data_IF_406856840716
#
_entry.id   IF_406856840716
#
_cell.length_a   1.000
_cell.length_b   1.000
_cell.length_c   1.000
_cell.angle_alpha   90.00
_cell.angle_beta   90.00
_cell.angle_gamma   90.00
#
_symmetry.space_group_name_H-M   'P 1'
#
loop_
_entity.id
_entity.type
_entity.pdbx_description
1 polymer ?
#
# COMPACT_ATOMS: atom_id res chain seq x y z
N UNK A 1 30.57 -33.91 -33.06
CA UNK A 1 30.08 -33.99 -31.91
C UNK A 1 31.18 -33.24 -30.77
N UNK A 2 30.22 -32.27 -30.21
CA UNK A 2 30.92 -31.58 -29.50
C UNK A 2 31.78 -32.51 -27.91
N UNK A 3 32.98 -32.43 -27.73
CA UNK A 3 33.11 -33.44 -26.57
C UNK A 3 33.16 -32.21 -25.15
N UNK A 4 32.28 -33.12 -24.19
CA UNK A 4 31.41 -32.35 -23.31
C UNK A 4 32.49 -32.32 -22.30
N UNK A 5 33.53 -32.26 -22.19
CA UNK A 5 34.59 -32.12 -21.21
C UNK A 5 35.37 -30.87 -22.06
N UNK A 6 35.51 -30.30 -23.20
CA UNK A 6 35.75 -29.40 -23.74
C UNK A 6 35.59 -27.82 -22.69
N UNK A 7 37.17 -27.34 -22.08
CA UNK A 7 36.94 -26.36 -21.09
C UNK A 7 36.36 -25.06 -21.76
N UNK A 8 36.59 -25.15 -23.16
CA UNK A 8 35.43 -23.99 -23.67
C UNK A 8 33.84 -24.19 -23.38
N UNK A 9 33.33 -25.11 -23.02
CA UNK A 9 31.63 -25.55 -22.87
C UNK A 9 31.38 -25.61 -21.05
N UNK A 10 32.46 -26.20 -20.67
CA UNK A 10 32.11 -25.43 -19.36
C UNK A 10 32.67 -23.81 -18.96
N UNK A 11 33.27 -23.20 -19.72
CA UNK A 11 33.43 -21.58 -19.68
C UNK A 11 32.21 -21.11 -20.27
N UNK A 12 31.31 -21.80 -21.25
CA UNK A 12 30.32 -21.01 -21.71
C UNK A 12 28.97 -21.23 -21.21
N UNK A 13 28.98 -22.38 -20.26
CA UNK A 13 27.82 -22.75 -19.17
C UNK A 13 27.53 -21.67 -18.01
N UNK A 14 29.35 -21.60 -17.67
CA UNK A 14 29.20 -20.76 -16.41
C UNK A 14 28.93 -19.23 -16.94
N UNK A 15 29.65 -18.92 -18.08
CA UNK A 15 28.80 -17.86 -18.31
C UNK A 15 27.29 -16.98 -18.63
N UNK A 16 26.97 -17.97 -19.25
CA UNK A 16 25.38 -18.21 -19.40
C UNK A 16 25.12 -18.26 -17.94
N UNK A 17 25.07 -18.68 -16.83
CA UNK A 17 25.29 -18.91 -15.53
C UNK A 17 24.73 -17.54 -14.75
N UNK A 18 26.38 -17.02 -15.44
CA UNK A 18 26.71 -15.50 -14.97
C UNK A 18 26.02 -14.47 -15.51
N UNK A 19 25.35 -14.11 -16.29
CA UNK A 19 24.41 -13.33 -16.72
C UNK A 19 22.97 -13.91 -16.76
N UNK A 20 22.22 -14.71 -16.20
CA UNK A 20 21.12 -15.42 -16.32
C UNK A 20 21.18 -14.78 -14.15
N UNK A 21 21.91 -15.14 -13.76
CA UNK A 21 21.57 -14.64 -12.11
C UNK A 21 22.08 -12.88 -12.22
N UNK A 22 22.73 -12.29 -13.12
CA UNK A 22 22.38 -10.90 -12.73
C UNK A 22 21.40 -10.12 -13.85
N UNK A 23 20.81 -11.12 -14.90
CA UNK A 23 19.32 -10.40 -15.31
C UNK A 23 18.70 -10.50 -14.14
N UNK A 24 18.07 -11.85 -13.49
CA UNK A 24 17.24 -12.00 -12.42
C UNK A 24 17.54 -10.93 -10.99
N UNK A 25 18.77 -10.90 -10.68
CA UNK A 25 19.22 -9.73 -9.72
C UNK A 25 19.18 -8.54 -9.71
N UNK A 26 18.83 -8.30 -11.04
CA UNK A 26 18.66 -6.77 -11.49
C UNK A 26 16.75 -6.84 -11.21
N UNK A 27 16.00 -7.20 -11.86
CA UNK A 27 15.07 -7.49 -12.04
C UNK A 27 14.54 -7.18 -10.27
N UNK A 28 14.86 -8.37 -9.57
CA UNK A 28 14.69 -8.01 -7.80
C UNK A 28 14.75 -6.80 -7.46
N UNK A 29 16.00 -6.24 -7.89
CA UNK A 29 16.63 -5.32 -7.32
C UNK A 29 15.84 -3.63 -7.34
N UNK A 30 15.12 -3.81 -8.84
CA UNK A 30 14.38 -3.09 -9.42
C UNK A 30 12.86 -3.04 -9.02
N UNK A 31 12.12 -4.17 -8.73
CA UNK A 31 11.48 -4.11 -7.64
C UNK A 31 11.28 -3.99 -6.31
N UNK A 32 12.39 -3.48 -5.25
CA UNK A 32 12.42 -3.48 -4.21
C UNK A 32 12.87 -1.60 -3.82
N UNK A 33 13.45 -1.18 -4.96
CA UNK A 33 13.75 -0.07 -5.26
C UNK A 33 12.36 1.00 -5.50
N UNK A 34 11.45 0.65 -6.28
CA UNK A 34 10.39 1.22 -6.74
C UNK A 34 9.32 0.74 -5.30
N UNK A 35 9.04 -0.07 -4.93
CA UNK A 35 7.96 -0.29 -3.78
C UNK A 35 8.88 0.57 -2.22
N UNK A 36 10.13 0.43 -2.27
CA UNK A 36 10.67 1.54 -1.28
C UNK A 36 10.21 2.92 -1.74
N UNK A 37 10.56 3.36 -2.85
CA UNK A 37 9.91 4.45 -3.16
C UNK A 37 8.15 4.40 -2.86
N UNK A 38 7.73 3.81 -3.30
CA UNK A 38 5.84 3.87 -3.23
C UNK A 38 5.66 3.69 -1.62
N UNK A 39 6.21 3.26 -0.30
CA UNK A 39 6.18 3.20 1.11
C UNK A 39 6.63 4.28 1.03
N UNK A 40 7.56 5.03 1.07
CA UNK A 40 8.01 6.79 1.12
C UNK A 40 6.95 7.61 0.83
N UNK A 41 6.47 7.33 -0.57
CA UNK A 41 5.44 8.27 -1.03
C UNK A 41 4.20 7.75 -0.25
N UNK A 42 3.66 6.57 0.24
CA UNK A 42 2.36 6.97 1.14
C UNK A 42 3.06 6.88 2.38
N UNK A 43 4.00 6.97 3.05
CA UNK A 43 4.18 7.77 4.43
C UNK A 43 4.02 9.07 4.43
N UNK A 44 4.65 9.75 3.28
CA UNK A 44 4.76 11.36 2.92
C UNK A 44 2.94 11.80 3.25
N UNK A 45 2.63 11.15 2.49
CA UNK A 45 1.18 11.08 2.03
C UNK A 45 -0.21 10.85 3.32
N UNK A 46 0.72 10.21 4.23
CA UNK A 46 -0.18 9.84 5.87
C UNK A 46 -0.99 8.84 5.71
N UNK A 47 -1.18 8.03 4.26
CA UNK A 47 -1.75 7.07 4.21
C UNK A 47 -1.76 5.85 5.47
N UNK A 48 -0.53 5.60 6.04
CA UNK A 48 -0.17 4.62 6.63
C UNK A 48 -0.78 4.96 8.10
N UNK A 49 -1.23 5.88 8.49
CA UNK A 49 -1.61 6.90 9.25
C UNK A 49 -3.61 6.57 9.96
N UNK A 50 -3.60 7.61 8.59
CA UNK A 50 -5.13 7.14 8.63
C UNK A 50 -5.87 6.01 8.49
N UNK A 51 -5.24 4.94 7.33
CA UNK A 51 -5.44 3.51 7.51
C UNK A 51 -5.75 2.70 9.14
N UNK A 52 -4.59 3.19 9.70
CA UNK A 52 -4.50 2.64 11.15
C UNK A 52 -6.05 3.21 11.95
N UNK A 53 -6.11 4.03 11.75
CA UNK A 53 -7.05 5.60 12.83
C UNK A 53 -8.47 4.92 12.31
N UNK A 54 -8.84 4.77 11.20
CA UNK A 54 -10.08 4.59 10.78
C UNK A 54 -10.30 3.31 11.07
N UNK A 55 -9.48 1.79 10.84
CA UNK A 55 -9.49 0.78 11.36
C UNK A 55 -9.60 0.88 13.00
N UNK A 56 -8.75 1.24 13.84
CA UNK A 56 -9.05 1.28 15.48
C UNK A 56 -10.79 2.04 16.09
N UNK A 57 -10.73 2.98 15.15
CA UNK A 57 -12.46 3.79 15.17
C UNK A 57 -13.42 2.99 14.46
N UNK A 58 -13.48 2.11 13.73
CA UNK A 58 -14.10 1.05 13.65
C UNK A 58 -14.20 -0.38 14.13
N UNK A 59 -12.91 -0.77 14.57
CA UNK A 59 -12.96 -1.91 15.97
C UNK A 59 -13.47 -1.09 17.04
N UNK A 60 -13.72 0.38 17.43
CA UNK A 60 -14.18 0.32 18.54
C UNK A 60 -15.48 0.46 18.56
N UNK A 61 -16.22 0.96 17.43
CA UNK A 61 -17.60 0.83 16.85
C UNK A 61 -18.33 -0.48 16.87
N UNK A 62 -17.80 -1.32 16.61
CA UNK A 62 -17.94 -2.60 16.53
C UNK A 62 -18.23 -3.12 17.73
N UNK A 63 -16.81 -3.02 18.92
CA UNK A 63 -16.74 -3.38 20.02
C UNK A 63 -17.88 -2.70 21.43
N UNK A 64 -18.28 -1.77 20.81
CA UNK A 64 -19.31 -1.07 21.67
C UNK A 64 -20.38 -1.28 21.23
N UNK A 65 -20.99 -2.15 20.06
CA UNK A 65 -22.04 -2.45 19.27
C UNK A 65 -22.01 -3.65 20.03
N UNK A 66 -20.98 -4.61 20.18
CA UNK A 66 -21.30 -6.14 20.80
C UNK A 66 -20.41 -6.10 22.15
N UNK A 67 -20.72 -6.48 23.02
CA UNK A 67 -19.75 -6.58 24.36
C UNK A 67 -19.61 -7.92 24.61
N UNK A 68 -20.25 -8.85 24.42
CA UNK A 68 -20.78 -10.03 24.73
C UNK A 68 -19.60 -11.10 24.14
N UNK A 69 -18.90 -10.44 22.58
CA UNK A 69 -18.23 -11.21 22.23
C UNK A 69 -16.42 -11.45 22.80
N UNK A 70 -16.03 -12.93 23.14
CA UNK A 70 -15.03 -13.08 23.92
C UNK A 70 -13.82 -12.46 23.16
N UNK A 71 -13.84 -11.88 21.82
CA UNK A 71 -12.93 -11.76 20.36
C UNK A 71 -12.05 -10.59 21.42
N UNK A 72 -12.20 -9.87 22.07
CA UNK A 72 -11.49 -9.13 22.51
C UNK A 72 -9.36 -9.45 22.65
N UNK A 73 -9.90 -10.43 22.79
CA UNK A 73 -8.09 -11.07 22.39
C UNK A 73 -7.49 -11.56 21.07
N UNK A 74 -8.37 -11.63 20.26
CA UNK A 74 -7.99 -11.97 18.73
C UNK A 74 -7.78 -10.58 17.60
N UNK A 75 -8.59 -9.73 18.34
CA UNK A 75 -9.15 -8.34 17.75
C UNK A 75 -8.02 -7.31 17.08
N UNK A 76 -6.38 -7.26 18.00
CA UNK A 76 -4.90 -6.66 18.00
C UNK A 76 -4.52 -7.39 16.57
N UNK A 77 -4.28 -8.98 16.66
CA UNK A 77 -3.75 -9.48 15.94
C UNK A 77 -4.07 -9.61 14.37
N UNK A 78 -5.83 -9.52 14.34
CA UNK A 78 -6.65 -9.30 12.91
C UNK A 78 -6.47 -7.93 12.43
N UNK A 79 -6.52 -7.34 13.26
CA UNK A 79 -6.46 -5.54 13.00
C UNK A 79 -4.66 -5.17 12.29
N UNK A 80 -3.97 -6.23 13.06
CA UNK A 80 -2.34 -5.57 12.54
C UNK A 80 -2.06 -6.83 11.08
N UNK A 81 -2.98 -7.70 11.03
CA UNK A 81 -2.90 -8.29 9.73
C UNK A 81 -3.80 -7.82 8.67
N UNK A 82 -4.95 -7.11 9.01
CA UNK A 82 -5.83 -6.59 7.72
C UNK A 82 -5.23 -5.12 7.80
N UNK A 83 -3.77 -4.65 8.47
CA UNK A 83 -3.15 -3.33 8.09
C UNK A 83 -2.08 -3.73 7.24
N UNK A 84 -1.26 -4.78 7.76
CA UNK A 84 -0.49 -5.53 6.34
C UNK A 84 -0.75 -5.52 5.27
N UNK A 85 -2.25 -6.19 5.26
CA UNK A 85 -2.80 -6.17 3.80
C UNK A 85 -3.48 -5.11 3.04
N UNK A 86 -3.58 -4.48 3.49
CA UNK A 86 -4.01 -2.99 2.97
C UNK A 86 -2.50 -2.07 2.72
N UNK A 87 -1.59 -2.33 3.83
CA UNK A 87 -0.30 -1.43 3.16
C UNK A 87 0.25 -2.40 1.63
N UNK A 88 0.11 -3.43 1.94
CA UNK A 88 0.53 -3.91 0.85
C UNK A 88 -0.32 -4.21 -0.68
N UNK A 89 -1.55 -3.68 -0.64
CA UNK A 89 -2.50 -3.58 -1.66
C UNK A 89 -2.27 -1.91 -1.92
N UNK A 90 -1.89 -0.96 -0.92
CA UNK A 90 -1.66 0.14 -1.02
C UNK A 90 0.02 0.36 -2.32
N UNK A 91 0.86 -0.41 -1.67
CA UNK A 91 2.09 -0.35 -2.64
C UNK A 91 2.18 -0.53 -3.91
N UNK A 92 1.62 -1.61 -3.72
CA UNK A 92 1.26 -2.50 -5.25
C UNK A 92 -0.29 -1.33 -5.74
N UNK A 93 -0.59 -0.46 -5.63
CA UNK A 93 -1.07 0.32 -6.30
C UNK A 93 -1.03 1.55 -6.67
N UNK A 94 0.42 1.79 -5.72
CA UNK A 94 1.10 3.16 -6.23
C UNK A 94 2.02 2.69 -7.07
N UNK A 95 2.89 1.23 -6.85
CA UNK A 95 3.72 0.77 -8.14
C UNK A 95 2.84 0.20 -9.50
N UNK A 96 1.65 -0.12 -9.48
CA UNK A 96 0.94 -0.06 -10.59
C UNK A 96 0.75 1.23 -11.64
N UNK A 97 0.29 2.53 -10.69
CA UNK A 97 0.23 3.55 -11.31
C UNK A 97 1.48 4.43 -11.92
N UNK A 98 2.18 4.06 -11.11
CA UNK A 98 4.18 4.93 -11.04
C UNK A 98 5.10 4.41 -12.11
N UNK A 99 5.74 4.95 -12.74
CA UNK A 99 7.02 4.36 -12.97
C UNK A 99 8.03 4.67 -11.98
N UNK A 100 9.41 4.11 -12.07
CA UNK A 100 10.17 3.96 -10.56
C UNK A 100 10.53 5.86 -11.07
N UNK A 101 10.73 6.43 -11.71
CA UNK A 101 11.49 7.81 -12.13
C UNK A 101 10.24 8.41 -11.99
N UNK A 102 8.87 8.32 -11.92
CA UNK A 102 8.02 9.32 -11.74
C UNK A 102 7.94 9.44 -10.06
N UNK A 103 8.06 8.19 -9.25
CA UNK A 103 7.92 8.06 -8.05
C UNK A 103 9.14 8.64 -7.71
N UNK A 104 10.11 8.52 -7.80
CA UNK A 104 11.68 9.59 -7.51
C UNK A 104 11.25 10.72 -7.67
N UNK A 105 10.68 11.00 -8.49
CA UNK A 105 10.76 12.70 -8.90
C UNK A 105 9.45 13.08 -7.96
N UNK A 106 8.47 12.57 -7.73
CA UNK A 106 7.41 12.91 -6.80
C UNK A 106 7.96 13.07 -5.24
N UNK A 107 8.30 11.59 -5.19
CA UNK A 107 8.72 11.83 -3.84
C UNK A 107 9.85 12.85 -3.34
N UNK A 108 10.70 13.13 -4.32
CA UNK A 108 11.80 14.50 -4.15
C UNK A 108 10.77 15.29 -4.14
N UNK A 109 10.23 16.00 -4.72
CA UNK A 109 9.29 16.85 -4.70
C UNK A 109 8.20 16.89 -3.57
N UNK A 110 7.80 15.98 -2.90
CA UNK A 110 7.00 15.87 -1.62
C UNK A 110 8.22 16.12 -0.17
N UNK A 111 9.70 15.49 -1.08
CA UNK A 111 10.62 16.18 0.23
C UNK A 111 10.73 17.76 0.42
N UNK A 112 10.45 18.57 -0.42
CA UNK A 112 10.70 19.46 -0.13
C UNK A 112 9.83 20.50 0.85
N UNK A 113 10.11 21.54 1.19
CA UNK A 113 9.11 22.77 2.25
C UNK A 113 7.96 22.61 1.60
N UNK A 114 7.29 22.87 0.33
CA UNK A 114 6.29 23.08 -0.72
C UNK A 114 5.48 21.67 -0.44
N UNK A 115 5.85 21.08 -0.59
CA UNK A 115 5.89 19.25 -1.22
C UNK A 115 4.97 19.04 0.16
N UNK A 116 5.80 18.77 1.56
CA UNK A 116 5.16 19.11 3.12
C UNK A 116 3.93 19.54 3.06
N UNK A 117 4.15 21.07 3.08
CA UNK A 117 2.60 21.53 3.10
C UNK A 117 1.51 21.06 2.26
N UNK A 118 1.84 21.18 0.98
CA UNK A 118 0.84 20.38 -0.17
C UNK A 118 0.25 18.85 0.77
N UNK A 119 1.19 17.90 1.17
CA UNK A 119 1.09 17.14 1.44
C UNK A 119 0.05 16.89 3.09
N UNK A 120 0.45 17.92 3.43
CA UNK A 120 -0.23 18.00 5.03
C UNK A 120 -1.85 18.63 4.67
N UNK A 121 -1.84 19.86 3.64
CA UNK A 121 -3.18 20.39 2.84
C UNK A 121 -4.16 18.87 2.00
N UNK A 122 -3.63 18.56 1.60
CA UNK A 122 -4.38 16.95 0.81
C UNK A 122 -4.45 16.20 1.79
N UNK A 123 -4.12 15.94 3.16
CA UNK A 123 -4.53 15.06 4.33
C UNK A 123 -5.77 15.18 4.60
N UNK A 124 -5.67 16.84 4.99
CA UNK A 124 -7.01 17.59 5.86
C UNK A 124 -8.01 17.72 4.44
N UNK A 125 -7.64 17.91 3.60
CA UNK A 125 -8.77 17.95 2.52
C UNK A 125 -9.46 16.57 2.35
N UNK A 126 -8.52 15.40 2.19
CA UNK A 126 -8.99 14.06 2.20
C UNK A 126 -9.77 13.47 3.32
N UNK A 127 -9.57 13.74 4.55
CA UNK A 127 -10.22 13.20 5.89
C UNK A 127 -11.21 14.24 5.59
N UNK A 128 -11.70 15.52 5.16
CA UNK A 128 -13.05 16.04 5.44
C UNK A 128 -13.83 15.48 4.30
N UNK A 129 -13.14 15.35 2.86
CA UNK A 129 -13.93 14.97 1.91
C UNK A 129 -14.56 13.23 2.51
N UNK A 130 -13.85 12.17 3.05
CA UNK A 130 -14.33 11.34 3.41
C UNK A 130 -15.70 10.85 4.73
N UNK A 131 -15.09 12.28 5.48
CA UNK A 131 -16.49 12.78 6.41
C UNK A 131 -17.66 12.97 5.70
N UNK A 132 -17.38 14.28 4.64
CA UNK A 132 -18.85 14.20 4.04
C UNK A 132 -19.28 13.17 3.13
N UNK A 133 -18.62 12.68 2.49
CA UNK A 133 -18.97 11.46 1.84
C UNK A 133 -19.97 10.46 2.52
N UNK A 134 -19.62 10.48 3.95
CA UNK A 134 -20.07 9.07 5.13
C UNK A 134 -21.20 9.83 5.28
N UNK A 135 -21.06 11.37 5.65
CA UNK A 135 -22.34 12.23 5.97
C UNK A 135 -23.89 11.64 5.00
N UNK A 136 -23.64 12.08 3.43
CA UNK A 136 -23.83 11.89 2.23
C UNK A 136 -24.49 9.98 2.24
N UNK A 137 -23.64 9.26 2.26
CA UNK A 137 -24.04 8.08 2.32
C UNK A 137 -25.54 7.80 3.11
N UNK A 138 -24.86 8.42 4.50
CA UNK A 138 -25.88 7.76 5.34
C UNK A 138 -27.09 8.60 5.29
N UNK A 139 -27.23 9.65 5.16
CA UNK A 139 -28.82 10.60 4.31
C UNK A 139 -29.25 9.37 3.18
N UNK A 140 -28.30 8.94 2.39
CA UNK A 140 -29.13 7.97 1.08
C UNK A 140 -29.61 6.64 1.71
N UNK A 141 -28.54 6.13 2.86
CA UNK A 141 -28.97 5.01 3.49
C UNK A 141 -30.69 4.99 4.35
N UNK A 142 -30.80 6.14 4.80
CA UNK A 142 -31.62 6.71 5.71
C UNK A 142 -33.12 6.63 4.80
N UNK A 143 -32.69 7.20 3.98
CA UNK A 143 -33.92 7.53 2.64
C UNK A 143 -34.40 6.47 2.08
N UNK A 144 -33.05 5.52 1.27
CA UNK A 144 -33.42 4.13 1.31
C UNK A 144 -34.24 3.34 1.97
N UNK A 145 -33.65 3.67 3.03
CA UNK A 145 -34.71 2.14 4.31
C UNK A 145 -36.34 3.00 4.37
N UNK A 146 -36.45 4.52 4.46
CA UNK A 146 -37.40 5.12 4.95
C UNK A 146 -38.41 4.33 3.21
N UNK A 147 -38.46 4.66 2.22
CA UNK A 147 -38.78 4.33 1.01
C UNK A 147 -38.99 2.71 1.04
N UNK A 148 -38.58 2.08 1.60
CA UNK A 148 -38.87 0.44 1.93
C UNK A 148 -40.29 0.18 2.97
N UNK A 149 -40.77 1.40 3.32
CA UNK A 149 -41.90 1.35 4.24
C UNK A 149 -43.14 1.80 3.49
N UNK A 150 -43.21 2.84 2.40
CA UNK A 150 -44.16 2.62 1.34
C UNK A 150 -44.75 1.56 0.29
#
# INVERSE_FOLDING_TARGET
MINRRSPFFISAIIFMLFISTNSFAIETRVASEKEKLAKEYLNIMGFENESRESYESLQMRITKSNPASGEKMKAPELTARYIQQLDQALVKTVTDVFSEDELRKTVALLKTSYGKTFAEGHRKFMKKYIENVNVVMGEIYKKGLAGNHE
#
